data_IF_870239705217
#
_entry.id   IF_870239705217
#
_cell.length_a   1.000
_cell.length_b   1.000
_cell.length_c   1.000
_cell.angle_alpha   90.00
_cell.angle_beta   90.00
_cell.angle_gamma   90.00
#
_symmetry.space_group_name_H-M   'P 1'
#
loop_
_entity.id
_entity.type
_entity.pdbx_description
1 polymer ?
2 non-polymer ?
3 non-polymer ?
4 water ?
#
# COMPACT_ATOMS: atom_id res chain seq x y z
N UNK A 4 -14.98 -22.34 9.45
CA UNK A 4 -14.43 -23.36 10.34
C UNK A 4 -12.93 -23.18 10.54
N UNK A 5 -12.21 -22.97 9.44
CA UNK A 5 -10.76 -22.86 9.49
C UNK A 5 -10.27 -21.48 9.10
N UNK A 6 -9.47 -20.87 9.98
CA UNK A 6 -8.87 -19.57 9.69
C UNK A 6 -7.54 -19.75 8.95
N UNK A 7 -7.16 -18.75 8.19
CA UNK A 7 -5.90 -18.80 7.46
C UNK A 7 -4.81 -18.02 8.21
N UNK A 8 -3.57 -18.34 7.91
CA UNK A 8 -2.44 -17.61 8.49
C UNK A 8 -2.10 -16.42 7.59
N UNK A 9 -2.41 -15.22 8.06
CA UNK A 9 -2.23 -14.01 7.27
C UNK A 9 -0.76 -13.72 6.96
N UNK A 10 0.15 -14.36 7.68
CA UNK A 10 1.58 -14.15 7.49
C UNK A 10 2.07 -14.71 6.16
N UNK A 11 1.23 -15.52 5.52
CA UNK A 11 1.58 -16.10 4.22
C UNK A 11 0.77 -15.46 3.09
N UNK A 12 -0.03 -14.46 3.42
CA UNK A 12 -0.85 -13.75 2.44
C UNK A 12 -0.17 -12.48 1.97
N UNK A 13 0.27 -12.45 0.70
CA UNK A 13 1.05 -11.32 0.15
C UNK A 13 0.27 -10.00 0.23
N UNK A 14 -1.03 -10.06 0.05
CA UNK A 14 -1.87 -8.87 0.14
C UNK A 14 -1.93 -8.31 1.55
N UNK A 15 -1.90 -9.19 2.54
CA UNK A 15 -1.89 -8.77 3.93
C UNK A 15 -0.60 -8.02 4.24
N UNK A 16 0.52 -8.60 3.81
CA UNK A 16 1.82 -7.97 3.98
C UNK A 16 1.92 -6.68 3.18
N UNK A 17 1.31 -6.66 1.99
CA UNK A 17 1.34 -5.49 1.13
C UNK A 17 0.65 -4.30 1.79
N UNK A 18 -0.53 -4.53 2.36
CA UNK A 18 -1.26 -3.47 3.04
C UNK A 18 -0.46 -2.91 4.21
N UNK A 19 0.12 -3.80 5.01
CA UNK A 19 0.85 -3.38 6.19
C UNK A 19 2.14 -2.64 5.84
N UNK A 20 2.77 -3.03 4.74
CA UNK A 20 3.96 -2.33 4.26
C UNK A 20 3.62 -0.92 3.82
N UNK A 21 2.50 -0.77 3.11
CA UNK A 21 2.09 0.53 2.61
C UNK A 21 1.61 1.46 3.74
N UNK A 22 0.97 0.89 4.76
CA UNK A 22 0.61 1.66 5.95
C UNK A 22 1.85 2.18 6.64
N UNK A 23 2.84 1.32 6.80
CA UNK A 23 4.12 1.69 7.39
C UNK A 23 4.78 2.78 6.56
N UNK A 24 4.68 2.65 5.25
CA UNK A 24 5.20 3.64 4.32
C UNK A 24 4.49 4.98 4.50
N UNK A 25 3.16 4.93 4.52
CA UNK A 25 2.37 6.15 4.66
C UNK A 25 2.67 6.86 5.97
N UNK A 26 2.89 6.08 7.01
CA UNK A 26 3.21 6.62 8.33
C UNK A 26 4.59 7.28 8.32
N UNK A 27 5.59 6.55 7.83
CA UNK A 27 6.95 7.07 7.76
C UNK A 27 7.04 8.30 6.87
N UNK A 28 6.27 8.32 5.78
CA UNK A 28 6.31 9.44 4.85
C UNK A 28 5.80 10.72 5.51
N UNK A 29 4.62 10.63 6.12
CA UNK A 29 4.02 11.78 6.76
C UNK A 29 4.77 12.25 8.00
N UNK A 30 5.51 11.33 8.62
CA UNK A 30 6.28 11.66 9.82
C UNK A 30 7.64 12.28 9.49
N UNK A 31 8.34 11.66 8.54
CA UNK A 31 9.72 12.03 8.27
C UNK A 31 9.88 12.91 7.02
N UNK A 32 8.94 12.84 6.09
CA UNK A 32 9.11 13.52 4.82
C UNK A 32 8.22 14.76 4.67
N UNK A 33 6.91 14.56 4.54
CA UNK A 33 5.99 15.68 4.34
C UNK A 33 4.54 15.33 4.62
N UNK A 34 3.80 16.32 5.12
CA UNK A 34 2.35 16.18 5.30
C UNK A 34 1.63 16.98 4.22
N UNK A 35 2.40 17.70 3.41
CA UNK A 35 1.84 18.50 2.33
C UNK A 35 2.02 17.79 0.98
N UNK A 36 3.25 17.39 0.69
CA UNK A 36 3.52 16.68 -0.57
C UNK A 36 3.40 15.17 -0.36
N UNK A 37 2.59 14.52 -1.19
CA UNK A 37 2.42 13.08 -1.11
C UNK A 37 3.53 12.37 -1.87
N UNK A 38 3.69 11.07 -1.61
CA UNK A 38 4.71 10.30 -2.32
C UNK A 38 4.46 10.17 -3.84
N UNK A 39 3.19 10.00 -4.27
CA UNK A 39 2.98 10.02 -5.72
C UNK A 39 3.34 11.37 -6.36
N UNK A 40 3.14 12.46 -5.63
CA UNK A 40 3.56 13.77 -6.11
C UNK A 40 5.07 13.84 -6.25
N UNK A 41 5.79 13.32 -5.27
CA UNK A 41 7.25 13.27 -5.36
C UNK A 41 7.70 12.44 -6.56
N UNK A 42 6.99 11.33 -6.79
CA UNK A 42 7.31 10.44 -7.91
C UNK A 42 7.23 11.20 -9.23
N UNK A 43 6.21 12.04 -9.36
CA UNK A 43 6.05 12.84 -10.56
C UNK A 43 7.12 13.93 -10.65
N UNK A 44 7.40 14.59 -9.53
CA UNK A 44 8.47 15.58 -9.48
C UNK A 44 9.79 14.97 -9.95
N UNK A 45 10.07 13.76 -9.47
CA UNK A 45 11.32 13.09 -9.80
C UNK A 45 11.43 12.73 -11.27
N UNK A 46 10.33 12.23 -11.84
CA UNK A 46 10.30 11.86 -13.25
C UNK A 46 10.58 13.06 -14.14
N UNK A 47 10.17 14.23 -13.68
CA UNK A 47 10.33 15.45 -14.46
C UNK A 47 11.70 16.08 -14.27
N UNK A 48 12.38 15.73 -13.18
CA UNK A 48 13.78 16.10 -12.99
C UNK A 48 14.63 15.27 -13.94
N UNK A 49 14.34 13.97 -13.98
CA UNK A 49 15.06 13.04 -14.85
C UNK A 49 14.83 13.37 -16.34
N UNK A 50 13.58 13.66 -16.69
CA UNK A 50 13.25 13.96 -18.08
C UNK A 50 12.32 15.16 -18.21
N UNK A 51 12.89 16.37 -18.20
CA UNK A 51 12.12 17.61 -18.36
C UNK A 51 11.37 17.62 -19.69
N UNK A 52 10.12 18.09 -19.67
CA UNK A 52 9.32 18.19 -20.87
C UNK A 52 8.63 16.88 -21.24
N UNK A 53 8.62 15.94 -20.31
CA UNK A 53 8.05 14.62 -20.56
C UNK A 53 6.53 14.69 -20.71
N UNK A 54 6.01 13.88 -21.63
CA UNK A 54 4.58 13.78 -21.86
C UNK A 54 3.87 13.26 -20.62
N UNK A 55 2.70 13.82 -20.32
CA UNK A 55 1.93 13.47 -19.14
C UNK A 55 1.58 11.98 -19.08
N UNK A 56 1.19 11.43 -20.23
CA UNK A 56 0.92 10.01 -20.35
C UNK A 56 2.14 9.18 -19.97
N UNK A 57 3.30 9.56 -20.53
CA UNK A 57 4.53 8.83 -20.30
C UNK A 57 4.95 8.86 -18.83
N UNK A 58 4.76 10.00 -18.19
CA UNK A 58 5.06 10.15 -16.77
C UNK A 58 4.28 9.11 -15.96
N UNK A 59 3.01 8.94 -16.28
CA UNK A 59 2.17 7.97 -15.60
C UNK A 59 2.68 6.55 -15.76
N UNK A 60 3.07 6.21 -16.97
CA UNK A 60 3.59 4.87 -17.26
C UNK A 60 4.91 4.62 -16.55
N UNK A 61 5.66 5.70 -16.33
CA UNK A 61 7.00 5.58 -15.76
C UNK A 61 6.99 5.38 -14.24
N UNK A 62 6.09 6.07 -13.55
CA UNK A 62 6.04 6.00 -12.09
C UNK A 62 4.93 5.08 -11.57
N UNK A 63 4.18 4.46 -12.47
CA UNK A 63 3.15 3.51 -12.08
C UNK A 63 1.91 4.16 -11.50
N UNK A 64 1.44 5.23 -12.14
CA UNK A 64 0.19 5.89 -11.74
C UNK A 64 -0.75 5.94 -12.93
N UNK A 65 -2.02 5.63 -12.71
CA UNK A 65 -3.00 5.63 -13.79
C UNK A 65 -3.31 7.04 -14.30
N UNK A 66 -4.06 7.12 -15.40
CA UNK A 66 -4.28 8.39 -16.08
C UNK A 66 -5.03 9.42 -15.22
N UNK A 67 -5.90 8.93 -14.33
CA UNK A 67 -6.69 9.81 -13.50
C UNK A 67 -5.88 10.35 -12.33
N UNK A 68 -5.09 9.49 -11.71
CA UNK A 68 -4.23 9.88 -10.59
C UNK A 68 -3.19 10.89 -11.04
N UNK A 69 -2.63 10.68 -12.22
CA UNK A 69 -1.66 11.61 -12.79
C UNK A 69 -2.28 12.99 -13.02
N UNK A 70 -3.49 12.99 -13.57
CA UNK A 70 -4.21 14.24 -13.81
C UNK A 70 -4.41 15.01 -12.50
N UNK A 71 -4.77 14.27 -11.45
CA UNK A 71 -4.96 14.85 -10.13
C UNK A 71 -3.66 15.44 -9.58
N UNK A 72 -2.59 14.65 -9.68
CA UNK A 72 -1.28 15.10 -9.21
C UNK A 72 -0.80 16.34 -9.96
N UNK A 73 -0.91 16.31 -11.29
CA UNK A 73 -0.51 17.44 -12.12
C UNK A 73 -1.30 18.70 -11.76
N UNK A 74 -2.58 18.55 -11.50
CA UNK A 74 -3.42 19.68 -11.08
C UNK A 74 -2.92 20.27 -9.75
N UNK A 75 -2.63 19.39 -8.80
CA UNK A 75 -2.22 19.84 -7.46
C UNK A 75 -0.83 20.49 -7.48
N UNK A 76 0.11 19.85 -8.17
CA UNK A 76 1.45 20.41 -8.31
C UNK A 76 1.41 21.73 -9.07
N UNK A 77 0.53 21.79 -10.07
CA UNK A 77 0.34 22.99 -10.85
C UNK A 77 -0.17 24.15 -10.00
N UNK A 78 -1.19 23.88 -9.19
CA UNK A 78 -1.77 24.89 -8.32
C UNK A 78 -0.74 25.46 -7.35
N UNK A 79 0.14 24.59 -6.86
CA UNK A 79 1.20 24.99 -5.94
C UNK A 79 2.35 25.69 -6.66
N UNK A 80 2.28 25.71 -7.99
CA UNK A 80 3.31 26.36 -8.80
C UNK A 80 4.62 25.60 -8.80
N UNK A 81 4.54 24.28 -8.68
CA UNK A 81 5.73 23.44 -8.69
C UNK A 81 5.95 22.86 -10.08
N UNK A 82 4.93 22.99 -10.92
CA UNK A 82 4.90 22.30 -12.19
C UNK A 82 4.27 23.15 -13.28
N UNK A 83 4.81 23.08 -14.48
CA UNK A 83 4.26 23.80 -15.62
C UNK A 83 3.76 22.83 -16.67
N UNK A 84 2.54 23.06 -17.15
CA UNK A 84 1.93 22.21 -18.17
C UNK A 84 1.76 23.02 -19.45
N UNK A 85 2.20 22.45 -20.57
CA UNK A 85 2.13 23.13 -21.84
C UNK A 85 1.74 22.17 -22.97
N UNK A 86 1.06 22.69 -23.98
CA UNK A 86 0.65 21.89 -25.12
C UNK A 86 1.85 21.50 -25.97
N UNK A 87 1.95 20.22 -26.31
CA UNK A 87 2.97 19.75 -27.23
C UNK A 87 2.72 20.41 -28.58
N UNK A 88 3.69 21.20 -29.07
CA UNK A 88 3.54 21.92 -30.34
C UNK A 88 3.40 20.98 -31.54
N UNK A 89 4.08 19.84 -31.52
CA UNK A 89 3.98 18.88 -32.61
C UNK A 89 2.65 18.14 -32.60
N UNK A 90 2.28 17.60 -31.44
CA UNK A 90 0.97 16.98 -31.28
C UNK A 90 0.13 17.84 -30.36
N UNK A 91 -0.67 18.73 -30.96
CA UNK A 91 -1.42 19.72 -30.23
C UNK A 91 -2.36 19.22 -29.15
N UNK A 92 -2.64 17.92 -29.17
CA UNK A 92 -3.53 17.34 -28.16
C UNK A 92 -2.77 16.41 -27.23
N UNK A 93 -1.52 16.76 -26.97
CA UNK A 93 -0.69 16.09 -25.98
C UNK A 93 -0.11 17.15 -25.05
N UNK A 94 0.23 16.76 -23.83
CA UNK A 94 0.71 17.73 -22.84
C UNK A 94 2.12 17.43 -22.34
N UNK A 95 2.96 18.46 -22.29
CA UNK A 95 4.33 18.31 -21.80
C UNK A 95 4.49 18.97 -20.44
N UNK A 96 5.25 18.31 -19.56
CA UNK A 96 5.39 18.78 -18.19
C UNK A 96 6.81 19.18 -17.84
N UNK A 97 6.96 20.33 -17.18
CA UNK A 97 8.27 20.78 -16.72
C UNK A 97 8.16 21.36 -15.32
N UNK A 98 9.18 21.15 -14.50
CA UNK A 98 9.20 21.69 -13.16
C UNK A 98 9.58 23.16 -13.15
N UNK A 99 9.00 23.92 -12.23
CA UNK A 99 9.45 25.28 -11.99
C UNK A 99 10.63 25.23 -11.04
N UNK A 100 11.26 26.38 -10.80
CA UNK A 100 12.37 26.46 -9.87
C UNK A 100 11.95 26.02 -8.47
N UNK A 101 10.74 26.40 -8.07
CA UNK A 101 10.21 25.99 -6.77
C UNK A 101 9.93 24.48 -6.73
N UNK A 102 9.51 23.93 -7.86
CA UNK A 102 9.29 22.50 -7.97
C UNK A 102 10.59 21.72 -7.82
N UNK A 103 11.66 22.22 -8.43
CA UNK A 103 12.98 21.64 -8.29
C UNK A 103 13.47 21.77 -6.86
N UNK A 104 13.15 22.92 -6.25
CA UNK A 104 13.54 23.21 -4.88
C UNK A 104 12.83 22.27 -3.91
N UNK A 105 11.55 22.04 -4.12
CA UNK A 105 10.78 21.11 -3.30
C UNK A 105 11.32 19.68 -3.44
N UNK A 106 11.58 19.28 -4.68
CA UNK A 106 12.13 17.96 -4.97
C UNK A 106 13.46 17.72 -4.24
N UNK A 107 14.32 18.74 -4.23
CA UNK A 107 15.63 18.62 -3.59
C UNK A 107 15.48 18.52 -2.07
N UNK A 108 14.63 19.37 -1.50
CA UNK A 108 14.37 19.37 -0.07
C UNK A 108 13.87 18.00 0.42
N UNK A 109 12.85 17.47 -0.28
CA UNK A 109 12.24 16.22 0.12
C UNK A 109 13.20 15.04 0.02
N UNK A 110 14.08 15.09 -0.98
CA UNK A 110 15.04 14.03 -1.20
C UNK A 110 15.96 13.78 -0.02
N UNK A 111 16.28 14.87 0.69
CA UNK A 111 17.11 14.78 1.88
C UNK A 111 16.39 14.00 2.97
N UNK A 112 15.10 14.30 3.14
CA UNK A 112 14.30 13.62 4.16
C UNK A 112 14.03 12.16 3.78
N UNK A 113 13.76 11.94 2.50
CA UNK A 113 13.49 10.61 1.98
C UNK A 113 14.69 9.67 2.21
N UNK A 114 15.89 10.22 2.06
CA UNK A 114 17.11 9.45 2.28
C UNK A 114 17.18 8.94 3.72
N UNK A 115 16.68 9.74 4.67
CA UNK A 115 16.63 9.33 6.06
C UNK A 115 15.56 8.27 6.29
N UNK A 116 14.40 8.47 5.66
CA UNK A 116 13.30 7.52 5.77
C UNK A 116 13.72 6.14 5.28
N UNK A 117 14.39 6.10 4.13
CA UNK A 117 14.81 4.83 3.52
C UNK A 117 15.83 4.05 4.35
N UNK A 118 16.67 4.76 5.09
CA UNK A 118 17.64 4.09 5.96
C UNK A 118 16.90 3.46 7.13
N UNK A 119 15.90 4.17 7.65
CA UNK A 119 15.03 3.64 8.70
C UNK A 119 14.27 2.43 8.16
N UNK A 120 13.74 2.57 6.96
CA UNK A 120 12.95 1.52 6.33
C UNK A 120 13.75 0.25 6.11
N UNK A 121 15.00 0.41 5.70
CA UNK A 121 15.82 -0.73 5.28
C UNK A 121 16.77 -1.24 6.36
N UNK A 122 16.89 -0.48 7.45
CA UNK A 122 17.71 -0.89 8.60
C UNK A 122 17.53 -2.34 9.08
N UNK A 123 16.28 -2.86 9.12
CA UNK A 123 16.13 -4.25 9.53
C UNK A 123 16.81 -5.27 8.60
N UNK A 124 17.23 -4.84 7.42
CA UNK A 124 17.83 -5.75 6.45
C UNK A 124 19.33 -5.53 6.30
N UNK A 125 20.06 -6.62 6.15
CA UNK A 125 21.46 -6.54 5.76
C UNK A 125 21.53 -6.04 4.31
N UNK A 126 22.73 -5.63 3.88
CA UNK A 126 22.91 -5.05 2.56
C UNK A 126 22.48 -5.99 1.42
N UNK A 127 22.88 -7.25 1.51
CA UNK A 127 22.52 -8.24 0.49
C UNK A 127 21.01 -8.51 0.47
N UNK A 128 20.39 -8.44 1.63
CA UNK A 128 18.95 -8.66 1.74
C UNK A 128 18.15 -7.52 1.12
N UNK A 129 18.70 -6.31 1.19
CA UNK A 129 18.05 -5.13 0.62
C UNK A 129 17.92 -5.26 -0.90
N UNK A 130 18.98 -5.74 -1.55
CA UNK A 130 18.96 -5.95 -2.99
C UNK A 130 17.92 -7.00 -3.38
N UNK A 131 17.92 -8.10 -2.63
CA UNK A 131 16.94 -9.17 -2.84
C UNK A 131 15.52 -8.64 -2.64
N UNK A 132 15.33 -7.85 -1.58
CA UNK A 132 14.04 -7.26 -1.28
C UNK A 132 13.51 -6.43 -2.44
N UNK A 133 14.36 -5.55 -2.97
CA UNK A 133 13.99 -4.73 -4.11
C UNK A 133 13.57 -5.58 -5.30
N UNK A 134 14.35 -6.62 -5.58
CA UNK A 134 14.07 -7.49 -6.72
C UNK A 134 12.75 -8.26 -6.57
N UNK A 135 12.54 -8.85 -5.40
CA UNK A 135 11.35 -9.67 -5.18
C UNK A 135 10.06 -8.84 -5.23
N UNK A 136 10.05 -7.72 -4.52
CA UNK A 136 8.84 -6.91 -4.44
C UNK A 136 8.44 -6.30 -5.79
N UNK A 137 9.42 -5.91 -6.59
CA UNK A 137 9.14 -5.38 -7.91
C UNK A 137 8.51 -6.44 -8.79
N UNK A 138 9.06 -7.65 -8.72
CA UNK A 138 8.54 -8.78 -9.49
C UNK A 138 7.11 -9.13 -9.06
N UNK A 139 6.86 -9.16 -7.75
CA UNK A 139 5.52 -9.43 -7.24
C UNK A 139 4.55 -8.32 -7.59
N UNK A 140 5.03 -7.08 -7.58
CA UNK A 140 4.19 -5.94 -7.91
C UNK A 140 3.74 -5.96 -9.37
N UNK A 141 4.53 -6.62 -10.23
CA UNK A 141 4.20 -6.73 -11.64
C UNK A 141 3.24 -7.87 -11.93
N UNK A 142 2.78 -8.55 -10.88
CA UNK A 142 1.86 -9.68 -11.04
C UNK A 142 0.51 -9.24 -11.60
N UNK A 143 0.18 -7.96 -11.40
CA UNK A 143 -1.08 -7.41 -11.88
C UNK A 143 -0.92 -6.73 -13.24
N UNK A 144 0.04 -7.21 -14.02
CA UNK A 144 0.34 -6.62 -15.32
C UNK A 144 -0.84 -6.74 -16.28
N UNK B 3 22.24 20.67 -12.96
CA UNK B 3 22.32 20.75 -11.50
C UNK B 3 21.23 19.90 -10.85
N UNK B 4 20.29 19.42 -11.65
CA UNK B 4 19.19 18.61 -11.15
C UNK B 4 19.58 17.14 -11.07
N UNK B 5 19.35 16.53 -9.91
CA UNK B 5 19.70 15.13 -9.72
C UNK B 5 18.49 14.28 -9.30
N UNK B 6 18.02 13.46 -10.23
CA UNK B 6 16.89 12.57 -9.97
C UNK B 6 17.35 11.28 -9.29
N UNK B 7 16.47 10.68 -8.50
CA UNK B 7 16.78 9.44 -7.81
C UNK B 7 16.22 8.23 -8.57
N UNK B 8 16.74 7.05 -8.25
CA UNK B 8 16.23 5.82 -8.83
C UNK B 8 15.14 5.23 -7.93
N UNK B 9 13.90 5.36 -8.37
CA UNK B 9 12.75 4.91 -7.57
C UNK B 9 12.76 3.41 -7.30
N UNK B 10 13.46 2.67 -8.13
CA UNK B 10 13.56 1.21 -7.97
C UNK B 10 14.30 0.82 -6.69
N UNK B 11 14.98 1.79 -6.07
CA UNK B 11 15.67 1.55 -4.82
C UNK B 11 14.94 2.18 -3.63
N UNK B 12 13.76 2.74 -3.90
CA UNK B 12 12.96 3.34 -2.84
C UNK B 12 11.85 2.39 -2.38
N UNK B 13 12.01 1.82 -1.17
CA UNK B 13 11.08 0.83 -0.63
C UNK B 13 9.65 1.35 -0.55
N UNK B 14 9.49 2.64 -0.29
CA UNK B 14 8.18 3.26 -0.25
C UNK B 14 7.52 3.28 -1.62
N UNK B 15 8.33 3.48 -2.66
CA UNK B 15 7.81 3.46 -4.02
C UNK B 15 7.32 2.06 -4.37
N UNK B 16 8.14 1.07 -4.04
CA UNK B 16 7.80 -0.33 -4.28
C UNK B 16 6.60 -0.74 -3.45
N UNK B 17 6.52 -0.21 -2.23
CA UNK B 17 5.38 -0.46 -1.36
C UNK B 17 4.07 0.02 -1.98
N UNK B 18 4.07 1.25 -2.49
CA UNK B 18 2.88 1.80 -3.13
C UNK B 18 2.44 0.96 -4.32
N UNK B 19 3.39 0.58 -5.17
CA UNK B 19 3.11 -0.24 -6.34
C UNK B 19 2.53 -1.59 -5.97
N UNK B 20 3.10 -2.23 -4.95
CA UNK B 20 2.68 -3.56 -4.54
C UNK B 20 1.24 -3.53 -4.03
N UNK B 21 0.94 -2.52 -3.22
CA UNK B 21 -0.40 -2.37 -2.65
C UNK B 21 -1.41 -1.99 -3.74
N UNK B 22 -0.96 -1.22 -4.72
CA UNK B 22 -1.77 -0.93 -5.88
C UNK B 22 -2.10 -2.23 -6.63
N UNK B 23 -1.09 -3.06 -6.81
CA UNK B 23 -1.27 -4.36 -7.44
C UNK B 23 -2.22 -5.23 -6.64
N UNK B 24 -2.04 -5.21 -5.32
CA UNK B 24 -2.91 -5.94 -4.40
C UNK B 24 -4.36 -5.51 -4.55
N UNK B 25 -4.59 -4.20 -4.50
CA UNK B 25 -5.92 -3.63 -4.59
C UNK B 25 -6.61 -4.01 -5.89
N UNK B 26 -5.85 -4.01 -6.98
CA UNK B 26 -6.38 -4.37 -8.30
C UNK B 26 -6.80 -5.85 -8.32
N UNK B 27 -5.90 -6.72 -7.87
CA UNK B 27 -6.15 -8.15 -7.86
C UNK B 27 -7.30 -8.54 -6.93
N UNK B 28 -7.40 -7.83 -5.80
CA UNK B 28 -8.46 -8.10 -4.84
C UNK B 28 -9.83 -7.79 -5.46
N UNK B 29 -9.96 -6.60 -6.04
CA UNK B 29 -11.24 -6.17 -6.60
C UNK B 29 -11.67 -6.93 -7.86
N UNK B 30 -10.73 -7.58 -8.53
CA UNK B 30 -11.04 -8.32 -9.75
C UNK B 30 -11.22 -9.82 -9.50
N UNK B 31 -10.48 -10.36 -8.55
CA UNK B 31 -10.50 -11.81 -8.31
C UNK B 31 -11.23 -12.21 -7.03
N UNK B 32 -11.34 -11.28 -6.08
CA UNK B 32 -11.93 -11.60 -4.79
C UNK B 32 -13.30 -10.99 -4.56
N UNK B 33 -13.36 -9.66 -4.39
CA UNK B 33 -14.63 -9.00 -4.11
C UNK B 33 -14.60 -7.48 -4.31
N UNK B 34 -15.72 -6.93 -4.78
CA UNK B 34 -15.93 -5.49 -4.83
C UNK B 34 -16.75 -5.05 -3.62
N UNK B 35 -17.24 -6.03 -2.87
CA UNK B 35 -18.17 -5.77 -1.78
C UNK B 35 -17.49 -5.81 -0.42
N UNK B 36 -16.54 -6.72 -0.27
CA UNK B 36 -15.80 -6.86 0.97
C UNK B 36 -14.35 -6.47 0.74
N UNK B 37 -13.82 -5.57 1.58
CA UNK B 37 -12.43 -5.17 1.47
C UNK B 37 -11.51 -6.17 2.16
N UNK B 38 -10.22 -6.08 1.89
CA UNK B 38 -9.25 -6.96 2.53
C UNK B 38 -9.06 -6.70 4.04
N UNK B 39 -9.14 -5.43 4.49
CA UNK B 39 -9.16 -5.26 5.94
C UNK B 39 -10.39 -5.91 6.59
N UNK B 40 -11.52 -5.86 5.90
CA UNK B 40 -12.75 -6.48 6.42
C UNK B 40 -12.59 -7.99 6.52
N UNK B 41 -11.97 -8.61 5.52
CA UNK B 41 -11.72 -10.04 5.55
C UNK B 41 -10.78 -10.42 6.68
N UNK B 42 -9.75 -9.60 6.89
CA UNK B 42 -8.76 -9.85 7.93
C UNK B 42 -9.42 -9.90 9.30
N UNK B 43 -10.38 -9.00 9.51
CA UNK B 43 -11.12 -8.95 10.76
C UNK B 43 -12.00 -10.20 10.89
N UNK B 44 -12.70 -10.54 9.81
CA UNK B 44 -13.52 -11.74 9.77
C UNK B 44 -12.67 -12.97 10.11
N UNK B 45 -11.50 -13.05 9.49
CA UNK B 45 -10.60 -14.17 9.70
C UNK B 45 -10.06 -14.24 11.13
N UNK B 46 -9.82 -13.08 11.72
CA UNK B 46 -9.28 -13.00 13.08
C UNK B 46 -10.29 -13.56 14.08
N UNK B 47 -11.57 -13.43 13.76
CA UNK B 47 -12.64 -13.91 14.63
C UNK B 47 -12.90 -15.39 14.44
N UNK B 48 -12.53 -15.91 13.27
CA UNK B 48 -12.62 -17.34 13.00
C UNK B 48 -11.56 -18.07 13.82
N UNK B 49 -10.38 -17.48 13.87
CA UNK B 49 -9.25 -18.07 14.59
C UNK B 49 -9.53 -18.16 16.09
N UNK B 50 -9.75 -17.01 16.72
CA UNK B 50 -10.05 -16.96 18.14
C UNK B 50 -11.20 -16.00 18.43
N UNK B 51 -12.42 -16.55 18.53
CA UNK B 51 -13.59 -15.73 18.87
C UNK B 51 -13.52 -15.19 20.30
N UNK B 52 -14.19 -14.06 20.54
CA UNK B 52 -14.21 -13.45 21.86
C UNK B 52 -13.18 -12.36 22.02
N UNK B 53 -12.48 -12.03 20.92
CA UNK B 53 -11.55 -10.92 20.93
C UNK B 53 -12.31 -9.60 20.98
N UNK B 54 -11.75 -8.61 21.67
CA UNK B 54 -12.31 -7.28 21.64
C UNK B 54 -11.72 -6.48 20.48
N UNK B 55 -12.29 -5.32 20.22
CA UNK B 55 -11.90 -4.50 19.08
C UNK B 55 -10.41 -4.12 19.12
N UNK B 56 -9.95 -3.73 20.30
CA UNK B 56 -8.57 -3.29 20.48
C UNK B 56 -7.57 -4.38 20.12
N UNK B 57 -7.84 -5.60 20.54
CA UNK B 57 -6.93 -6.71 20.30
C UNK B 57 -6.92 -7.12 18.82
N UNK B 58 -8.10 -7.15 18.21
CA UNK B 58 -8.23 -7.48 16.79
C UNK B 58 -7.40 -6.54 15.93
N UNK B 59 -7.50 -5.24 16.22
CA UNK B 59 -6.73 -4.23 15.51
C UNK B 59 -5.25 -4.49 15.62
N UNK B 60 -4.80 -4.90 16.80
CA UNK B 60 -3.41 -5.25 17.02
C UNK B 60 -3.03 -6.51 16.24
N UNK B 61 -3.96 -7.45 16.14
CA UNK B 61 -3.73 -8.68 15.40
C UNK B 61 -3.51 -8.46 13.90
N UNK B 62 -4.40 -7.68 13.29
CA UNK B 62 -4.42 -7.53 11.84
C UNK B 62 -3.73 -6.26 11.33
N UNK B 63 -3.22 -5.46 12.25
CA UNK B 63 -2.50 -4.25 11.89
C UNK B 63 -3.40 -3.12 11.43
N UNK B 64 -4.39 -2.80 12.26
CA UNK B 64 -5.29 -1.68 11.99
C UNK B 64 -5.33 -0.76 13.20
N UNK B 65 -5.09 0.52 12.98
CA UNK B 65 -5.08 1.51 14.06
C UNK B 65 -6.47 1.69 14.66
N UNK B 66 -6.53 2.43 15.77
CA UNK B 66 -7.76 2.63 16.53
C UNK B 66 -8.97 3.01 15.68
N UNK B 67 -8.81 4.06 14.88
CA UNK B 67 -9.91 4.58 14.07
C UNK B 67 -10.34 3.61 12.97
N UNK B 68 -9.37 3.05 12.27
CA UNK B 68 -9.68 2.15 11.15
C UNK B 68 -10.37 0.88 11.60
N UNK B 69 -9.86 0.25 12.66
CA UNK B 69 -10.48 -0.97 13.17
C UNK B 69 -11.90 -0.67 13.64
N UNK B 70 -12.10 0.51 14.21
CA UNK B 70 -13.42 0.94 14.66
C UNK B 70 -14.35 1.10 13.47
N UNK B 71 -13.81 1.63 12.37
CA UNK B 71 -14.59 1.82 11.15
C UNK B 71 -14.93 0.50 10.48
N UNK B 72 -13.95 -0.39 10.39
CA UNK B 72 -14.15 -1.70 9.79
C UNK B 72 -15.16 -2.54 10.56
N UNK B 73 -14.99 -2.60 11.89
CA UNK B 73 -15.89 -3.36 12.74
C UNK B 73 -17.33 -2.86 12.62
N UNK B 74 -17.49 -1.55 12.65
CA UNK B 74 -18.80 -0.92 12.53
C UNK B 74 -19.44 -1.20 11.18
N UNK B 75 -18.63 -1.15 10.13
CA UNK B 75 -19.09 -1.45 8.78
C UNK B 75 -19.53 -2.90 8.67
N UNK B 76 -18.74 -3.81 9.24
CA UNK B 76 -19.09 -5.23 9.26
C UNK B 76 -20.35 -5.46 10.09
N UNK B 77 -20.51 -4.67 11.14
CA UNK B 77 -21.71 -4.73 11.96
C UNK B 77 -22.94 -4.35 11.16
N UNK B 78 -22.85 -3.24 10.44
CA UNK B 78 -23.96 -2.75 9.62
C UNK B 78 -24.35 -3.73 8.52
N UNK B 79 -23.36 -4.46 7.99
CA UNK B 79 -23.64 -5.47 6.98
C UNK B 79 -24.23 -6.74 7.57
N UNK B 80 -24.18 -6.86 8.89
CA UNK B 80 -24.73 -8.01 9.58
C UNK B 80 -23.81 -9.21 9.57
N UNK B 81 -22.52 -8.96 9.41
CA UNK B 81 -21.53 -10.03 9.36
C UNK B 81 -20.86 -10.24 10.72
N UNK B 82 -21.13 -9.34 11.65
CA UNK B 82 -20.41 -9.31 12.92
C UNK B 82 -21.31 -8.80 14.06
N UNK B 83 -21.10 -9.31 15.26
CA UNK B 83 -21.90 -8.92 16.42
C UNK B 83 -21.05 -8.58 17.65
N UNK B 84 -21.66 -7.88 18.60
CA UNK B 84 -21.00 -7.54 19.86
C UNK B 84 -21.72 -8.17 21.05
N UNK B 85 -20.95 -8.46 22.10
CA UNK B 85 -21.51 -9.04 23.31
C UNK B 85 -20.65 -8.69 24.53
N UNK B 86 -21.30 -8.45 25.66
CA UNK B 86 -20.60 -8.08 26.88
C UNK B 86 -19.74 -9.21 27.43
N UNK B 87 -18.58 -8.86 27.98
CA UNK B 87 -17.71 -9.82 28.63
C UNK B 87 -18.32 -10.17 30.00
N UNK B 88 -18.54 -11.47 30.25
CA UNK B 88 -19.02 -11.92 31.56
C UNK B 88 -18.12 -11.44 32.70
N UNK B 89 -16.81 -11.45 32.49
CA UNK B 89 -15.87 -10.96 33.48
C UNK B 89 -15.86 -9.44 33.54
N UNK B 90 -15.16 -8.81 32.60
CA UNK B 90 -15.10 -7.36 32.52
C UNK B 90 -16.38 -6.83 31.86
N UNK B 91 -17.40 -6.59 32.67
CA UNK B 91 -18.73 -6.27 32.18
C UNK B 91 -18.89 -5.07 31.27
N UNK B 92 -17.82 -4.31 31.09
CA UNK B 92 -17.86 -3.13 30.23
C UNK B 92 -17.10 -3.34 28.93
N UNK B 93 -16.21 -4.33 28.94
CA UNK B 93 -15.37 -4.63 27.79
C UNK B 93 -16.11 -5.53 26.80
N UNK B 94 -16.63 -4.93 25.73
CA UNK B 94 -17.45 -5.67 24.76
C UNK B 94 -16.62 -6.64 23.90
N UNK B 95 -17.24 -7.74 23.49
CA UNK B 95 -16.58 -8.78 22.72
C UNK B 95 -17.12 -8.84 21.30
N UNK B 96 -16.28 -9.28 20.36
CA UNK B 96 -16.69 -9.38 18.96
C UNK B 96 -17.00 -10.83 18.56
N UNK B 97 -18.14 -11.03 17.91
CA UNK B 97 -18.57 -12.36 17.53
C UNK B 97 -19.09 -12.40 16.09
N UNK B 98 -18.67 -13.42 15.35
CA UNK B 98 -19.14 -13.60 13.98
C UNK B 98 -20.59 -14.07 13.89
N UNK B 99 -21.27 -13.70 12.82
CA UNK B 99 -22.62 -14.19 12.57
C UNK B 99 -22.54 -15.32 11.56
N UNK B 100 -23.67 -15.99 11.33
CA UNK B 100 -23.76 -17.04 10.32
C UNK B 100 -23.30 -16.51 8.97
N UNK B 101 -23.75 -15.31 8.62
CA UNK B 101 -23.40 -14.67 7.36
C UNK B 101 -21.93 -14.32 7.28
N UNK B 102 -21.38 -13.83 8.38
CA UNK B 102 -19.97 -13.49 8.45
C UNK B 102 -19.08 -14.67 8.12
N UNK B 103 -19.37 -15.81 8.74
CA UNK B 103 -18.61 -17.03 8.47
C UNK B 103 -18.80 -17.50 7.03
N UNK B 104 -20.01 -17.32 6.51
CA UNK B 104 -20.31 -17.69 5.13
C UNK B 104 -19.50 -16.83 4.16
N UNK B 105 -19.42 -15.53 4.45
CA UNK B 105 -18.63 -14.62 3.63
C UNK B 105 -17.14 -14.96 3.73
N UNK B 106 -16.69 -15.25 4.96
CA UNK B 106 -15.30 -15.61 5.19
C UNK B 106 -14.91 -16.83 4.36
N UNK B 107 -15.72 -17.87 4.45
CA UNK B 107 -15.45 -19.10 3.71
C UNK B 107 -15.44 -18.90 2.21
N UNK B 108 -16.43 -18.16 1.70
CA UNK B 108 -16.57 -17.95 0.27
C UNK B 108 -15.37 -17.20 -0.32
N UNK B 109 -14.95 -16.13 0.34
CA UNK B 109 -13.83 -15.33 -0.14
C UNK B 109 -12.52 -16.10 -0.11
N UNK B 110 -12.36 -16.98 0.88
CA UNK B 110 -11.14 -17.76 1.03
C UNK B 110 -10.77 -18.54 -0.21
N UNK B 111 -11.80 -19.12 -0.85
CA UNK B 111 -11.59 -19.86 -2.09
C UNK B 111 -11.04 -18.92 -3.17
N UNK B 112 -11.64 -17.74 -3.26
CA UNK B 112 -11.21 -16.74 -4.24
C UNK B 112 -9.82 -16.19 -3.92
N UNK B 113 -9.54 -16.01 -2.64
CA UNK B 113 -8.26 -15.48 -2.19
C UNK B 113 -7.10 -16.42 -2.56
N UNK B 114 -7.35 -17.72 -2.42
CA UNK B 114 -6.34 -18.74 -2.74
C UNK B 114 -5.92 -18.65 -4.20
N UNK B 115 -6.88 -18.40 -5.09
CA UNK B 115 -6.59 -18.24 -6.50
C UNK B 115 -5.84 -16.93 -6.77
N UNK B 116 -6.24 -15.86 -6.08
CA UNK B 116 -5.57 -14.58 -6.21
C UNK B 116 -4.11 -14.68 -5.81
N UNK B 117 -3.85 -15.39 -4.71
CA UNK B 117 -2.49 -15.56 -4.22
C UNK B 117 -1.59 -16.36 -5.16
N UNK B 118 -2.19 -17.30 -5.89
CA UNK B 118 -1.45 -18.06 -6.89
C UNK B 118 -0.94 -17.13 -7.98
N UNK B 119 -1.84 -16.27 -8.47
CA UNK B 119 -1.48 -15.29 -9.49
C UNK B 119 -0.51 -14.25 -8.93
N UNK B 120 -0.74 -13.83 -7.70
CA UNK B 120 0.08 -12.81 -7.07
C UNK B 120 1.52 -13.27 -6.85
N UNK B 121 1.69 -14.53 -6.44
CA UNK B 121 3.01 -15.05 -6.11
C UNK B 121 3.67 -15.81 -7.28
N UNK B 122 2.92 -15.99 -8.35
CA UNK B 122 3.41 -16.68 -9.56
C UNK B 122 4.78 -16.22 -10.10
N UNK B 123 5.09 -14.91 -10.05
CA UNK B 123 6.43 -14.52 -10.52
C UNK B 123 7.59 -15.08 -9.68
N UNK B 124 7.29 -15.57 -8.48
CA UNK B 124 8.35 -16.07 -7.60
C UNK B 124 8.38 -17.60 -7.50
N UNK B 125 9.58 -18.15 -7.43
CA UNK B 125 9.75 -19.56 -7.12
C UNK B 125 9.39 -19.77 -5.65
N UNK B 126 9.09 -21.01 -5.29
CA UNK B 126 8.66 -21.35 -3.93
C UNK B 126 9.62 -20.84 -2.86
N UNK B 127 10.91 -20.98 -3.11
CA UNK B 127 11.93 -20.57 -2.14
C UNK B 127 12.00 -19.04 -2.04
N UNK B 128 11.72 -18.37 -3.15
CA UNK B 128 11.73 -16.91 -3.17
C UNK B 128 10.53 -16.35 -2.43
N UNK B 129 9.44 -17.12 -2.41
CA UNK B 129 8.23 -16.71 -1.72
C UNK B 129 8.44 -16.67 -0.21
N UNK B 130 9.16 -17.65 0.32
CA UNK B 130 9.47 -17.68 1.75
C UNK B 130 10.32 -16.49 2.17
N UNK B 131 11.32 -16.16 1.34
CA UNK B 131 12.17 -15.01 1.59
C UNK B 131 11.37 -13.72 1.50
N UNK B 132 10.50 -13.64 0.50
CA UNK B 132 9.65 -12.47 0.30
C UNK B 132 8.84 -12.14 1.55
N UNK B 133 8.16 -13.15 2.09
CA UNK B 133 7.35 -12.99 3.30
C UNK B 133 8.17 -12.47 4.47
N UNK B 134 9.34 -13.05 4.66
CA UNK B 134 10.23 -12.65 5.76
C UNK B 134 10.72 -11.22 5.61
N UNK B 135 11.28 -10.90 4.45
CA UNK B 135 11.85 -9.58 4.20
C UNK B 135 10.82 -8.46 4.34
N UNK B 136 9.65 -8.66 3.74
CA UNK B 136 8.62 -7.63 3.75
C UNK B 136 8.04 -7.42 5.14
N UNK B 137 7.98 -8.49 5.93
CA UNK B 137 7.48 -8.40 7.29
C UNK B 137 8.43 -7.57 8.16
N UNK B 138 9.74 -7.79 7.98
CA UNK B 138 10.75 -7.07 8.72
C UNK B 138 10.81 -5.60 8.30
N UNK B 139 10.63 -5.34 7.01
CA UNK B 139 10.64 -3.97 6.52
C UNK B 139 9.39 -3.24 6.99
N UNK B 140 8.26 -3.94 7.01
CA UNK B 140 7.01 -3.36 7.47
C UNK B 140 7.09 -3.01 8.96
N UNK B 141 7.86 -3.78 9.71
CA UNK B 141 7.98 -3.57 11.15
C UNK B 141 8.91 -2.42 11.50
N UNK B 142 9.58 -1.86 10.49
CA UNK B 142 10.47 -0.72 10.70
C UNK B 142 9.68 0.48 11.22
N UNK B 143 8.37 0.47 10.97
CA UNK B 143 7.47 1.46 11.54
C UNK B 143 7.31 1.21 13.03
N UNK B 144 8.05 1.98 13.82
CA UNK B 144 8.05 1.84 15.28
C UNK B 144 6.65 2.03 15.87
#
# INVERSE_FOLDING_TARGET
>A
GSHMAAVDLATHPGHLARRLQQAHYLLWNTMVSEETTSPQYAVLNALVAEPGLDQRTVGERVGLDRSTIAEVVSRLGRRGLLDKVRDPQDGRRSLLRLTDEGLRVHRRLGVRIARMNQVFLAPLAADEQAVFFDLIRRVADAAEGLRNPAEPAVAPG
>B
GSHMAAVDLATHPGHLARRLQQAHYLLWNTMVSEETTSPQYAVLNALVAEPGLDQRTVGERVGLDRSTIAEVVSRLGRRGLLDKVRDPQDGRRSLLRLTDEGLRVHRRLGVRIARMNQVFLAPLAADEQAVFFDLIRRVADAAEGLRNPAEPAVAPG
#
